data_IF_826126245044
#
_entry.id   IF_826126245044
#
_cell.length_a   1.000
_cell.length_b   1.000
_cell.length_c   1.000
_cell.angle_alpha   90.00
_cell.angle_beta   90.00
_cell.angle_gamma   90.00
#
_symmetry.space_group_name_H-M   'P 1'
#
loop_
_entity.id
_entity.type
_entity.pdbx_description
1 polymer ?
#
# COMPACT_ATOMS: atom_id res chain seq x y z
N UNK A 1 30.67 3.23 -3.60
CA UNK A 1 30.60 2.16 -5.39
C UNK A 1 29.28 2.69 -5.41
N UNK A 2 28.76 2.99 -6.69
CA UNK A 2 27.04 3.02 -7.45
C UNK A 2 27.23 1.45 -7.78
N UNK A 3 26.01 1.12 -7.27
CA UNK A 3 25.61 -0.22 -8.03
C UNK A 3 25.67 -0.04 -9.54
N UNK A 4 26.38 -1.38 -9.91
CA UNK A 4 26.38 -1.89 -11.52
C UNK A 4 25.25 -2.13 -12.07
N UNK A 5 25.07 -2.01 -13.70
CA UNK A 5 23.90 -2.40 -14.49
C UNK A 5 23.80 -4.19 -14.13
N UNK A 6 25.34 -4.48 -14.50
CA UNK A 6 25.19 -5.86 -13.94
C UNK A 6 25.11 -6.45 -12.58
N UNK A 7 25.09 -5.54 -11.35
CA UNK A 7 24.10 -6.25 -10.00
C UNK A 7 22.75 -6.03 -10.16
N UNK A 8 22.09 -4.78 -11.07
CA UNK A 8 21.14 -4.51 -10.96
C UNK A 8 20.22 -6.13 -11.87
N UNK A 9 20.98 -6.13 -12.39
CA UNK A 9 20.19 -7.51 -13.28
C UNK A 9 20.02 -8.66 -12.61
N UNK A 10 21.39 -8.72 -11.70
CA UNK A 10 21.35 -9.89 -10.84
C UNK A 10 20.48 -9.82 -9.78
N UNK A 11 20.26 -8.53 -9.62
CA UNK A 11 19.41 -8.48 -8.40
C UNK A 11 17.30 -8.51 -9.38
N UNK A 12 17.49 -8.54 -10.25
CA UNK A 12 16.59 -8.69 -11.14
C UNK A 12 14.98 -9.54 -10.38
N UNK A 13 15.15 -10.37 -10.28
CA UNK A 13 14.39 -11.38 -9.66
C UNK A 13 13.86 -10.83 -8.02
N UNK A 14 14.62 -10.63 -7.29
CA UNK A 14 14.84 -10.07 -6.10
C UNK A 14 13.77 -8.59 -5.74
N UNK A 15 13.93 -7.94 -6.60
CA UNK A 15 13.25 -6.56 -7.04
C UNK A 15 12.23 -6.80 -7.55
N UNK A 16 11.66 -7.57 -8.44
CA UNK A 16 10.51 -8.18 -8.70
C UNK A 16 9.47 -8.87 -7.81
N UNK A 17 10.43 -9.91 -7.14
CA UNK A 17 9.37 -10.71 -5.96
C UNK A 17 9.17 -9.52 -4.55
N UNK A 18 10.17 -8.84 -4.29
CA UNK A 18 10.00 -7.61 -3.70
C UNK A 18 8.24 -7.01 -3.83
N UNK A 19 8.26 -6.69 -5.09
CA UNK A 19 7.14 -6.42 -5.74
C UNK A 19 5.56 -6.80 -5.48
N UNK A 20 5.25 -8.39 -4.80
CA UNK A 20 4.51 -9.11 -5.27
C UNK A 20 4.64 -9.03 -3.53
N UNK A 21 5.60 -9.02 -2.87
CA UNK A 21 5.58 -9.24 -1.30
C UNK A 21 4.32 -8.48 -0.52
N UNK A 22 3.30 -10.24 0.21
CA UNK A 22 1.79 -9.62 1.05
C UNK A 22 2.81 -8.96 2.81
N UNK A 23 1.86 -7.84 3.42
CA UNK A 23 2.35 -7.74 4.77
C UNK A 23 1.27 -7.78 5.58
N UNK A 24 1.40 -8.20 6.65
CA UNK A 24 0.31 -8.04 8.11
C UNK A 24 0.75 -6.60 8.31
N UNK A 25 -0.74 -6.30 8.79
CA UNK A 25 -0.99 -4.84 9.30
C UNK A 25 -1.58 -5.44 10.91
N UNK A 26 -1.17 -4.76 12.05
CA UNK A 26 -2.10 -5.05 12.93
C UNK A 26 -3.20 -3.15 13.13
N UNK A 27 -4.48 -3.78 13.31
CA UNK A 27 -5.10 -2.56 13.04
C UNK A 27 -6.33 -2.91 14.59
N UNK A 28 -7.35 -2.32 15.03
CA UNK A 28 -8.24 -2.13 15.77
C UNK A 28 -9.16 -3.06 16.12
N UNK A 29 -9.58 -4.23 14.35
CA UNK A 29 -10.34 -5.50 14.43
C UNK A 29 -9.07 -6.78 14.23
N UNK A 30 -8.06 -6.21 14.42
CA UNK A 30 -6.71 -7.42 14.54
C UNK A 30 -6.17 -7.38 13.69
N UNK A 31 -5.08 -8.62 12.99
CA UNK A 31 -4.06 -8.41 12.02
C UNK A 31 -4.96 -8.66 10.46
N UNK A 32 -4.94 -7.29 9.44
CA UNK A 32 -5.21 -8.05 8.56
C UNK A 32 -4.12 -7.94 7.41
N UNK A 33 -3.82 -9.10 6.08
CA UNK A 33 -3.09 -9.08 5.14
C UNK A 33 -3.28 -8.22 4.29
N UNK A 34 -1.94 -7.14 3.84
CA UNK A 34 -2.04 -6.72 2.68
C UNK A 34 -1.54 -6.93 1.77
N UNK A 35 -1.64 -6.49 0.45
CA UNK A 35 -0.72 -6.98 -0.78
C UNK A 35 -0.03 -5.75 -0.95
N UNK A 36 1.39 -5.65 -1.52
CA UNK A 36 2.04 -4.26 -2.26
C UNK A 36 1.08 -4.08 -2.99
N UNK A 37 0.91 -2.69 -3.25
CA UNK A 37 0.29 -1.90 -4.14
C UNK A 37 1.37 -1.50 -5.43
N UNK A 38 0.66 -1.38 -6.91
CA UNK A 38 1.35 -1.41 -7.88
C UNK A 38 1.39 0.14 -8.10
N UNK A 39 2.14 0.76 -8.93
CA UNK A 39 1.76 2.13 -9.11
C UNK A 39 0.74 2.87 -9.73
N UNK A 40 -0.01 1.88 -10.35
CA UNK A 40 -1.53 1.60 -11.37
C UNK A 40 -2.72 2.07 -10.22
N UNK A 41 -2.75 0.85 -9.08
CA UNK A 41 -3.52 0.93 -8.29
C UNK A 41 -3.37 2.01 -6.70
N UNK A 42 -1.89 2.84 -7.00
CA UNK A 42 -2.13 3.97 -5.81
C UNK A 42 -1.98 5.03 -6.41
N UNK A 43 -1.97 5.25 -8.14
CA UNK A 43 -2.26 6.26 -8.83
C UNK A 43 -4.06 6.70 -9.10
N UNK A 44 -4.71 5.58 -9.60
CA UNK A 44 -6.04 5.09 -8.95
C UNK A 44 -6.54 5.96 -7.66
N UNK A 45 -6.37 4.98 -6.80
CA UNK A 45 -6.87 6.09 -5.30
C UNK A 45 -6.47 7.15 -5.39
N UNK A 46 -4.86 7.76 -5.25
CA UNK A 46 -4.79 9.29 -4.99
C UNK A 46 -5.69 9.99 -6.16
N UNK A 47 -6.15 10.06 -7.28
CA UNK A 47 -6.83 10.63 -7.98
C UNK A 47 -8.18 10.48 -7.66
N UNK A 48 -8.79 9.95 -6.97
CA UNK A 48 -10.27 9.76 -6.33
C UNK A 48 -10.32 10.78 -5.18
N UNK A 49 -11.69 11.41 -5.04
CA UNK A 49 -11.91 12.43 -4.56
C UNK A 49 -11.77 12.30 -2.82
N UNK A 50 -11.89 13.06 -2.76
CA UNK A 50 -11.09 13.74 -0.81
C UNK A 50 -11.41 12.34 0.09
N UNK A 51 -10.83 11.80 0.88
CA UNK A 51 -11.58 10.57 1.40
C UNK A 51 -11.96 9.10 1.52
N UNK A 52 -12.99 9.16 0.09
CA UNK A 52 -12.85 7.63 -0.92
C UNK A 52 -11.73 7.27 -1.21
N UNK A 53 -10.64 7.75 -2.10
CA UNK A 53 -9.36 7.03 -1.97
C UNK A 53 -9.12 5.94 -1.35
N UNK A 54 -8.86 6.31 0.32
CA UNK A 54 -7.93 5.65 1.35
C UNK A 54 -9.14 4.61 1.26
N UNK A 55 -10.37 4.54 1.44
CA UNK A 55 -11.26 3.53 1.66
C UNK A 55 -11.17 2.37 0.87
N UNK A 56 -11.33 2.81 -0.81
CA UNK A 56 -11.24 2.34 -2.21
C UNK A 56 -9.96 1.48 -1.92
N UNK A 57 -8.45 2.23 -1.50
CA UNK A 57 -6.99 1.80 -1.72
C UNK A 57 -7.46 0.83 -0.53
N UNK A 58 -8.12 0.90 0.54
CA UNK A 58 -7.66 -0.47 1.98
C UNK A 58 -8.38 -1.65 0.86
N UNK A 59 -9.66 -1.27 0.53
CA UNK A 59 -10.64 -2.37 -0.12
C UNK A 59 -10.06 -3.47 -0.68
N UNK A 60 -8.86 -2.57 -1.44
CA UNK A 60 -8.42 -3.16 -3.20
C UNK A 60 -7.09 -3.92 -2.48
N UNK A 61 -6.28 -3.62 -1.49
CA UNK A 61 -5.03 -3.70 -1.00
C UNK A 61 -5.59 -5.18 -0.09
N UNK A 62 -6.87 -5.25 0.91
CA UNK A 62 -6.22 -6.15 1.22
C UNK A 62 -6.62 -7.50 0.92
N UNK A 63 -6.19 -8.33 1.40
CA UNK A 63 -6.14 -9.66 1.25
C UNK A 63 -7.01 -10.91 1.62
N UNK A 64 -6.48 -10.34 3.15
CA UNK A 64 -7.23 -11.38 3.73
C UNK A 64 -7.67 -10.57 5.10
N UNK A 65 -8.64 -10.33 5.94
CA UNK A 65 -10.11 -10.66 5.46
C UNK A 65 -10.54 -10.38 4.20
N UNK A 66 -11.10 -11.05 3.49
CA UNK A 66 -11.67 -10.49 2.20
C UNK A 66 -13.06 -9.47 2.50
N UNK A 67 -12.39 -8.31 2.87
CA UNK A 67 -13.34 -6.91 2.50
C UNK A 67 -14.37 -6.79 1.58
N UNK A 68 -14.06 -7.33 0.66
CA UNK A 68 -15.23 -7.35 -0.91
C UNK A 68 -16.21 -8.78 -0.19
N UNK A 69 -16.31 -9.41 0.76
CA UNK A 69 -17.41 -10.86 0.82
C UNK A 69 -18.68 -10.07 1.25
N UNK A 70 -19.54 -11.02 -0.13
CA UNK A 70 -20.67 -10.11 0.15
C UNK A 70 -21.44 -10.31 1.57
N UNK A 71 -21.34 -11.60 2.16
CA UNK A 71 -22.02 -12.14 3.46
C UNK A 71 -21.30 -11.01 4.42
N UNK A 72 -20.33 -10.63 4.78
CA UNK A 72 -20.06 -9.59 5.16
C UNK A 72 -20.27 -8.02 4.62
N UNK A 73 -20.60 -7.67 3.62
CA UNK A 73 -20.93 -6.28 3.67
C UNK A 73 -22.23 -6.25 3.59
N UNK A 74 -23.03 -7.23 3.89
CA UNK A 74 -24.60 -7.76 4.07
C UNK A 74 -24.54 -7.62 5.62
N UNK A 75 -23.99 -8.12 6.29
CA UNK A 75 -23.92 -8.21 7.93
C UNK A 75 -23.38 -6.49 8.33
N UNK A 76 -22.98 -5.93 7.57
CA UNK A 76 -22.80 -4.57 8.45
C UNK A 76 -23.65 -3.82 7.15
N UNK A 77 -24.74 -3.88 6.85
CA UNK A 77 -25.63 -3.13 6.17
C UNK A 77 -24.55 -2.04 5.00
N UNK A 78 -23.82 -2.58 4.50
CA UNK A 78 -23.01 -1.74 3.16
C UNK A 78 -24.13 -1.29 2.17
N UNK A 79 -23.81 -0.23 1.57
CA UNK A 79 -24.27 0.37 0.50
C UNK A 79 -23.34 0.26 -0.65
N UNK A 80 -22.29 0.62 -0.39
CA UNK A 80 -20.98 0.51 -0.93
C UNK A 80 -20.36 -0.39 -0.53
N UNK A 81 -18.91 -1.02 -1.50
CA UNK A 81 -17.96 -1.97 -1.13
C UNK A 81 -17.18 -0.85 -0.11
N UNK A 82 -16.78 0.15 -0.27
CA UNK A 82 -16.10 1.09 0.52
C UNK A 82 -16.59 1.31 1.88
N UNK A 83 -18.10 1.45 2.33
CA UNK A 83 -18.60 1.56 3.19
C UNK A 83 -17.90 0.17 4.53
N UNK A 84 -17.79 -0.82 4.15
CA UNK A 84 -17.02 -1.47 4.94
C UNK A 84 -15.81 -1.56 5.76
N UNK A 85 -15.02 -0.51 5.10
CA UNK A 85 -13.71 -0.04 5.61
C UNK A 85 -14.24 1.10 7.05
N UNK A 86 -15.18 2.35 6.22
CA UNK A 86 -15.36 2.93 7.56
C UNK A 86 -16.39 2.49 8.85
N UNK A 87 -16.84 1.41 8.49
CA UNK A 87 -17.87 0.67 9.39
C UNK A 87 -16.70 -0.26 10.32
N UNK A 88 -15.72 -0.48 9.53
CA UNK A 88 -14.50 -1.90 10.76
C UNK A 88 -13.36 -0.79 11.21
N UNK A 89 -13.10 -0.14 10.49
CA UNK A 89 -11.89 1.18 11.03
C UNK A 89 -12.53 2.32 11.52
N UNK A 90 -11.48 3.10 12.40
CA UNK A 90 -11.90 4.37 13.26
C UNK A 90 -11.68 5.69 11.48
N UNK A 91 -12.42 6.93 12.28
CA UNK A 91 -11.66 7.98 10.84
C UNK A 91 -10.14 8.33 11.46
N UNK A 92 -9.46 8.23 11.68
CA UNK A 92 -8.19 8.18 11.78
C UNK A 92 -7.18 6.90 11.39
N UNK A 93 -8.14 6.22 11.46
CA UNK A 93 -7.21 5.09 11.16
C UNK A 93 -7.37 4.66 9.73
N UNK A 94 -8.48 4.86 9.28
CA UNK A 94 -8.56 5.00 7.68
C UNK A 94 -7.68 5.50 6.93
N UNK A 95 -7.03 6.80 6.94
CA UNK A 95 -6.34 7.19 6.56
C UNK A 95 -4.32 6.67 7.01
N UNK A 96 -4.33 6.26 8.17
CA UNK A 96 -3.32 5.78 9.02
C UNK A 96 -2.84 4.40 8.04
N UNK A 97 -3.77 3.51 8.44
CA UNK A 97 -3.83 2.26 7.50
C UNK A 97 -3.43 2.48 5.58
N UNK A 98 -3.96 3.42 4.65
CA UNK A 98 -3.81 4.08 3.58
C UNK A 98 -2.77 4.27 3.18
N UNK A 99 -2.02 5.40 4.08
CA UNK A 99 -0.18 5.46 4.16
C UNK A 99 0.56 4.20 4.53
N UNK A 100 0.22 3.90 5.24
CA UNK A 100 1.37 2.86 6.21
C UNK A 100 1.27 1.25 4.71
N UNK A 101 0.04 1.22 4.10
CA UNK A 101 0.20 0.44 2.48
C UNK A 101 0.71 1.04 1.65
N UNK A 102 0.37 2.71 1.14
CA UNK A 102 1.64 3.59 0.35
C UNK A 102 3.31 3.28 0.87
N UNK A 103 3.41 3.25 1.96
CA UNK A 103 4.84 3.12 2.47
C UNK A 103 5.39 1.63 2.02
N UNK A 104 4.35 0.61 2.16
CA UNK A 104 5.02 -0.66 2.01
C UNK A 104 5.79 -0.25 0.24
N UNK A 105 4.83 0.57 -1.27
CA UNK A 105 5.54 1.01 -2.27
C UNK A 105 6.48 1.92 -1.97
N UNK A 106 7.04 2.15 -1.22
CA UNK A 106 7.97 3.56 -0.62
C UNK A 106 7.56 4.74 -1.48
N UNK A 107 6.22 5.03 -0.95
CA UNK A 107 5.67 6.52 -0.54
C UNK A 107 6.29 6.53 0.53
N UNK A 108 7.01 7.90 0.48
CA UNK A 108 8.00 8.64 1.87
C UNK A 108 8.65 8.18 2.27
N UNK A 109 9.38 7.51 1.45
CA UNK A 109 10.96 7.01 2.25
C UNK A 109 11.58 8.17 1.60
N UNK A 110 12.42 8.17 2.67
CA UNK A 110 13.85 8.83 2.78
C UNK A 110 14.45 9.07 1.95
N UNK A 111 14.96 9.57 0.97
CA UNK A 111 16.13 9.19 -0.40
C UNK A 111 17.14 10.44 0.23
N UNK A 112 18.49 9.92 0.69
CA UNK A 112 19.85 11.06 0.81
C UNK A 112 20.34 10.98 -0.36
N UNK A 113 20.26 12.61 -0.27
CA UNK A 113 21.60 12.57 -1.40
C UNK A 113 22.54 13.39 -0.47
N UNK A 114 23.68 13.16 -1.29
CA UNK A 114 25.12 13.37 -1.10
C UNK A 114 25.97 13.80 -2.29
N UNK A 115 26.76 14.85 -2.62
CA UNK A 115 27.25 15.26 -3.59
C UNK A 115 28.37 14.27 -4.12
N UNK A 116 28.46 13.69 -5.21
CA UNK A 116 28.82 12.90 -6.40
C UNK A 116 30.47 13.65 -6.01
N UNK A 117 31.60 13.17 -5.33
CA UNK A 117 32.68 13.52 -5.55
C UNK A 117 33.47 13.55 -6.79
N UNK A 118 33.34 13.74 -7.89
CA UNK A 118 33.72 14.23 -9.00
C UNK A 118 34.50 15.18 -9.75
N UNK A 119 34.35 16.11 -8.37
CA UNK A 119 35.51 17.58 -8.54
C UNK A 119 36.75 17.50 -7.84
N UNK A 120 37.61 16.61 -7.85
CA UNK A 120 38.96 16.61 -7.91
C UNK A 120 39.96 16.41 -9.07
N UNK A 121 40.34 17.62 -9.19
CA UNK A 121 41.56 17.82 -10.41
C UNK A 121 41.68 16.61 -11.67
#
# INVERSE_FOLDING_TARGET
MAISVQDLINQKEKIEAGKKTRYDLETSIGTITVKKPTKAEATEAFNMDEGEGDSYFILNQTVEPNLKDEKLQKAYDCAEPTDIVRRLFDPGEVPAIAKKIAMLAGYGKDIESKIHDDLKN
#
